data_IF_325470480817
#
_entry.id   IF_325470480817
#
_cell.length_a   1.000
_cell.length_b   1.000
_cell.length_c   1.000
_cell.angle_alpha   90.00
_cell.angle_beta   90.00
_cell.angle_gamma   90.00
#
_symmetry.space_group_name_H-M   'P 1'
#
loop_
_entity.id
_entity.type
_entity.pdbx_description
1 polymer ?
#
# COMPACT_ATOMS: atom_id res chain seq x y z
N UNK A 1 -33.10 62.76 -7.27
CA UNK A 1 -33.52 61.12 -7.25
C UNK A 1 -33.59 60.31 -8.28
N UNK A 2 -32.39 59.50 -8.43
CA UNK A 2 -32.51 58.35 -9.42
C UNK A 2 -32.65 56.68 -9.59
N UNK A 3 -33.47 56.31 -10.37
CA UNK A 3 -34.10 54.82 -9.95
C UNK A 3 -33.24 54.11 -9.77
N UNK A 4 -33.52 52.89 -8.86
CA UNK A 4 -33.85 51.36 -8.50
C UNK A 4 -33.43 50.78 -10.22
N UNK A 5 -31.78 51.00 -10.59
CA UNK A 5 -31.07 50.82 -11.30
C UNK A 5 -30.09 49.39 -10.47
N UNK A 6 -30.79 47.84 -10.36
CA UNK A 6 -29.73 47.15 -10.18
C UNK A 6 -30.57 45.52 -9.85
N UNK A 7 -30.94 45.65 -10.79
CA UNK A 7 -31.99 44.34 -10.86
C UNK A 7 -30.95 43.26 -10.96
N UNK A 8 -31.41 42.10 -10.03
CA UNK A 8 -30.64 40.90 -10.34
C UNK A 8 -29.39 40.99 -11.01
N UNK A 9 -27.87 40.78 -10.27
CA UNK A 9 -27.07 40.51 -10.32
C UNK A 9 -26.64 38.64 -10.60
N UNK A 10 -26.89 37.79 -11.35
CA UNK A 10 -26.74 36.47 -11.62
C UNK A 10 -25.47 36.01 -10.85
N UNK A 11 -25.84 35.14 -10.06
CA UNK A 11 -25.06 34.12 -9.27
C UNK A 11 -25.44 32.56 -9.19
N UNK A 12 -26.08 32.38 -10.44
CA UNK A 12 -26.12 30.45 -9.74
C UNK A 12 -24.72 29.72 -10.37
N UNK A 13 -23.96 30.07 -9.62
CA UNK A 13 -22.11 29.22 -9.73
C UNK A 13 -22.69 27.61 -9.56
N UNK A 14 -22.83 27.04 -10.91
CA UNK A 14 -23.34 25.43 -11.09
C UNK A 14 -22.18 24.94 -10.55
N UNK A 15 -21.62 24.86 -9.22
CA UNK A 15 -20.60 24.54 -8.41
C UNK A 15 -20.46 22.95 -9.53
N UNK A 16 -19.20 22.72 -10.30
CA UNK A 16 -18.82 21.32 -10.57
C UNK A 16 -18.12 20.81 -9.60
N UNK A 17 -18.44 19.46 -9.26
CA UNK A 17 -17.75 18.71 -7.85
C UNK A 17 -17.57 17.84 -8.71
N UNK A 18 -16.21 18.08 -9.16
CA UNK A 18 -15.30 17.11 -9.61
C UNK A 18 -15.08 15.84 -8.81
N UNK A 19 -15.97 14.63 -9.12
CA UNK A 19 -15.57 13.23 -8.25
C UNK A 19 -13.95 13.19 -8.79
N UNK A 20 -12.97 13.04 -7.78
CA UNK A 20 -11.62 12.64 -7.49
C UNK A 20 -12.04 11.18 -7.63
N UNK A 21 -11.31 10.77 -9.05
CA UNK A 21 -11.08 9.35 -8.51
C UNK A 21 -9.96 8.62 -7.59
N UNK A 22 -10.00 8.53 -6.75
CA UNK A 22 -8.65 7.99 -5.95
C UNK A 22 -8.20 7.00 -6.49
N UNK A 23 -6.47 7.22 -6.63
CA UNK A 23 -5.89 5.64 -7.36
C UNK A 23 -5.65 4.75 -6.30
N UNK A 24 -5.71 3.47 -7.09
CA UNK A 24 -5.75 1.94 -5.55
C UNK A 24 -4.67 2.45 -4.92
N UNK A 25 -5.13 2.77 -4.20
CA UNK A 25 -3.74 2.45 -2.58
C UNK A 25 -3.05 1.13 -2.88
N UNK A 26 -1.42 1.17 -3.22
CA UNK A 26 -1.17 0.19 -3.39
C UNK A 26 0.27 0.02 -2.21
N UNK A 27 0.06 0.87 -0.87
CA UNK A 27 0.55 0.75 -0.24
C UNK A 27 0.36 -0.20 1.21
N UNK A 28 0.72 -1.74 1.49
CA UNK A 28 0.12 -2.25 2.74
C UNK A 28 0.89 -1.59 4.04
N UNK A 29 0.39 -0.91 4.75
CA UNK A 29 1.08 -0.63 6.22
C UNK A 29 0.55 -1.07 7.51
N UNK A 30 1.51 -1.70 8.28
CA UNK A 30 1.31 -2.43 9.15
C UNK A 30 1.39 -1.61 10.48
N UNK A 31 0.52 -2.12 11.95
CA UNK A 31 0.64 -0.99 13.20
C UNK A 31 1.96 -1.75 14.07
N UNK A 32 1.77 -3.05 13.68
CA UNK A 32 2.92 -3.58 14.67
C UNK A 32 3.66 -4.67 13.76
N UNK A 33 5.17 -5.34 14.46
CA UNK A 33 5.44 -6.21 13.81
C UNK A 33 4.98 -7.09 13.52
N UNK A 34 5.11 -8.40 12.54
CA UNK A 34 4.86 -9.62 12.50
C UNK A 34 5.44 -10.65 13.41
N UNK A 35 4.21 -11.42 14.35
CA UNK A 35 5.35 -12.68 14.87
C UNK A 35 5.15 -14.02 14.36
N UNK A 36 4.49 -14.33 13.32
CA UNK A 36 4.58 -15.59 12.53
C UNK A 36 4.46 -15.42 11.21
N UNK A 37 5.11 -15.92 10.53
CA UNK A 37 6.10 -15.91 9.59
C UNK A 37 4.44 -15.38 8.04
N UNK A 38 3.31 -15.93 8.39
CA UNK A 38 2.32 -15.41 7.46
C UNK A 38 1.79 -14.28 7.66
N UNK A 39 2.29 -13.19 8.59
CA UNK A 39 2.09 -12.02 8.94
C UNK A 39 3.38 -11.05 8.59
N UNK A 40 4.48 -11.59 8.02
CA UNK A 40 5.76 -11.15 7.28
C UNK A 40 5.21 -10.86 6.03
N UNK A 41 5.82 -9.41 5.79
CA UNK A 41 5.58 -8.82 4.10
C UNK A 41 7.01 -9.79 3.24
N UNK A 42 6.27 -9.95 2.15
CA UNK A 42 7.15 -10.71 0.97
C UNK A 42 7.54 -9.73 0.30
N UNK A 43 9.33 -9.88 -0.25
CA UNK A 43 9.88 -9.17 -0.60
C UNK A 43 10.64 -10.46 -1.73
N UNK A 44 10.92 -9.53 -3.00
CA UNK A 44 11.78 -10.26 -4.02
C UNK A 44 11.59 -10.23 -5.21
N UNK A 45 13.00 -10.76 -6.36
CA UNK A 45 13.46 -10.13 -7.39
C UNK A 45 13.44 -11.46 -8.27
N UNK A 46 12.68 -12.41 -8.16
CA UNK A 46 12.17 -13.37 -9.00
C UNK A 46 13.22 -14.68 -8.78
N UNK A 47 14.46 -14.20 -8.14
CA UNK A 47 15.27 -15.46 -8.00
C UNK A 47 15.79 -15.55 -6.31
N UNK A 48 15.71 -14.51 -5.69
CA UNK A 48 15.57 -14.54 -4.26
C UNK A 48 14.08 -14.27 -3.68
N UNK A 49 13.98 -14.22 -2.24
CA UNK A 49 12.55 -14.02 -1.76
C UNK A 49 13.47 -13.56 -0.24
N UNK A 50 12.19 -13.29 0.57
CA UNK A 50 12.62 -12.65 1.89
C UNK A 50 11.24 -12.06 2.71
N UNK A 51 11.02 -12.82 3.59
CA UNK A 51 9.89 -12.47 4.75
C UNK A 51 10.32 -11.60 5.65
N UNK A 52 9.16 -10.14 5.43
CA UNK A 52 10.36 -8.86 6.53
C UNK A 52 9.05 -9.16 8.11
N UNK A 53 9.61 -8.76 9.34
CA UNK A 53 8.98 -9.01 10.29
C UNK A 53 8.71 -7.88 10.55
N UNK A 54 9.79 -6.41 10.61
CA UNK A 54 9.41 -5.20 10.94
C UNK A 54 9.44 -5.02 12.29
N UNK A 55 10.55 -5.93 13.08
CA UNK A 55 10.96 -5.79 14.08
C UNK A 55 11.93 -4.66 14.49
N UNK A 56 11.49 -3.73 15.44
CA UNK A 56 12.28 -2.58 15.77
C UNK A 56 13.64 -2.89 16.17
N UNK A 57 13.64 -3.38 17.62
CA UNK A 57 14.91 -3.72 18.18
C UNK A 57 15.78 -5.08 17.62
N UNK A 58 15.09 -5.43 16.83
CA UNK A 58 15.72 -6.86 16.11
C UNK A 58 14.77 -7.42 14.99
N UNK A 59 15.31 -6.92 13.98
CA UNK A 59 14.58 -7.35 12.33
C UNK A 59 15.45 -8.72 12.39
N UNK A 60 13.97 -9.96 11.78
CA UNK A 60 13.97 -11.17 11.37
C UNK A 60 13.68 -10.56 9.92
N UNK A 61 14.69 -11.66 8.88
CA UNK A 61 14.42 -11.50 7.57
C UNK A 61 14.74 -13.10 7.36
N UNK A 62 13.15 -13.85 6.81
CA UNK A 62 13.65 -15.29 6.46
C UNK A 62 13.42 -14.84 5.20
N UNK A 63 14.66 -15.93 4.64
CA UNK A 63 15.60 -15.44 3.16
C UNK A 63 14.93 -17.30 2.36
N UNK A 64 14.96 -17.02 1.10
CA UNK A 64 14.44 -17.65 0.53
C UNK A 64 15.45 -17.79 -1.34
N UNK A 65 15.65 -18.82 -1.45
CA UNK A 65 16.09 -19.15 -3.29
C UNK A 65 15.55 -19.89 -3.71
N UNK A 66 15.15 -19.67 -4.97
CA UNK A 66 14.06 -19.82 -5.87
C UNK A 66 14.16 -21.59 -6.73
N UNK A 67 16.22 -21.65 -6.28
CA UNK A 67 16.61 -22.80 -6.87
C UNK A 67 16.57 -23.66 -6.02
N UNK A 68 16.84 -23.13 -4.70
CA UNK A 68 17.14 -24.13 -3.45
C UNK A 68 16.08 -25.11 -3.45
N UNK A 69 15.88 -26.14 -3.80
CA UNK A 69 15.34 -27.22 -3.58
C UNK A 69 15.97 -28.29 -2.78
N UNK A 70 15.87 -28.84 -1.67
CA UNK A 70 16.45 -30.11 -0.89
C UNK A 70 15.15 -31.02 -1.01
N UNK A 71 15.98 -32.19 -1.93
CA UNK A 71 15.80 -33.44 -1.88
C UNK A 71 16.53 -33.81 -0.56
N UNK A 72 15.70 -34.80 0.29
CA UNK A 72 16.55 -35.48 1.15
C UNK A 72 17.13 -36.29 0.61
N UNK A 73 18.31 -36.60 0.78
CA UNK A 73 19.18 -37.74 0.70
C UNK A 73 19.02 -38.83 1.10
N UNK A 74 18.15 -40.14 0.45
CA UNK A 74 17.68 -41.55 1.17
C UNK A 74 19.31 -41.69 1.36
N UNK A 75 19.43 -41.50 2.73
CA UNK A 75 19.75 -42.60 3.31
C UNK A 75 19.73 -44.00 3.69
N UNK A 76 19.84 -44.80 2.78
CA UNK A 76 20.01 -46.10 2.70
C UNK A 76 21.15 -46.97 3.22
#
# INVERSE_FOLDING_TARGET
MRPFVTLFGAILAASSAAIAFAAPETILRYASPAQKWVEALPVGNGRLGAMVFGGWQNERLALNEARRHHCPEQDA
#
